data_IF_562526560716
#
_entry.id   IF_562526560716
#
_cell.length_a   1.000
_cell.length_b   1.000
_cell.length_c   1.000
_cell.angle_alpha   90.00
_cell.angle_beta   90.00
_cell.angle_gamma   90.00
#
_symmetry.space_group_name_H-M   'P 1'
#
loop_
_entity.id
_entity.type
_entity.pdbx_description
1 polymer ?
#
# COMPACT_ATOMS: atom_id res chain seq x y z
N UNK A 1 20.89 5.55 6.51
CA UNK A 1 19.37 6.34 6.98
C UNK A 1 18.78 5.25 7.50
N UNK A 2 17.47 5.21 8.53
CA UNK A 2 17.45 4.31 9.26
C UNK A 2 15.75 4.19 8.98
N UNK A 3 14.97 2.91 8.77
CA UNK A 3 13.80 2.89 8.35
C UNK A 3 13.10 1.61 9.63
N UNK A 4 11.88 2.40 9.20
CA UNK A 4 11.41 2.79 9.03
C UNK A 4 11.10 4.69 9.39
N UNK A 5 11.82 4.62 10.45
CA UNK A 5 11.53 6.37 10.63
C UNK A 5 12.01 7.29 9.49
N UNK A 6 12.56 6.84 8.98
CA UNK A 6 13.56 7.60 7.83
C UNK A 6 14.80 8.80 7.90
N UNK A 7 15.00 8.68 9.64
CA UNK A 7 15.66 9.16 9.95
C UNK A 7 17.11 8.96 9.43
N UNK A 8 18.04 10.12 9.15
CA UNK A 8 19.39 9.71 9.08
C UNK A 8 20.37 10.21 9.39
N UNK A 9 21.63 9.32 9.91
CA UNK A 9 23.04 9.99 10.31
C UNK A 9 24.26 9.45 9.62
N UNK A 10 25.64 9.40 10.08
CA UNK A 10 26.35 9.17 9.33
C UNK A 10 27.05 8.29 10.20
N UNK A 11 27.55 6.87 9.58
CA UNK A 11 28.52 6.14 10.65
C UNK A 11 29.65 6.85 11.33
N UNK A 12 30.21 6.75 12.48
CA UNK A 12 31.16 7.34 13.32
C UNK A 12 32.15 6.24 13.04
N UNK A 13 31.59 5.20 13.71
CA UNK A 13 32.64 3.92 13.83
C UNK A 13 32.23 2.53 13.71
N UNK A 14 32.88 1.57 12.85
CA UNK A 14 32.50 0.42 12.93
C UNK A 14 33.18 -0.33 14.18
N UNK A 15 33.11 -1.07 14.72
CA UNK A 15 33.44 -1.93 16.00
C UNK A 15 33.24 -2.96 16.30
N UNK A 16 34.13 -4.62 16.61
CA UNK A 16 33.95 -5.40 16.73
C UNK A 16 35.04 -5.54 18.25
N UNK A 17 34.24 -7.07 18.46
CA UNK A 17 35.28 -7.35 19.55
C UNK A 17 36.87 -7.23 19.63
N UNK A 18 37.51 -7.60 18.58
CA UNK A 18 39.04 -7.41 17.77
C UNK A 18 39.45 -5.86 17.70
N UNK A 19 38.31 -5.11 17.71
CA UNK A 19 38.59 -3.44 17.42
C UNK A 19 37.68 -2.92 16.61
N UNK A 20 38.60 -1.81 15.88
CA UNK A 20 37.39 -1.03 14.90
C UNK A 20 38.08 -1.93 13.36
N UNK A 21 36.57 -1.30 12.23
CA UNK A 21 37.30 -1.75 11.42
C UNK A 21 36.91 -0.88 10.25
N UNK A 22 37.51 -0.80 9.48
CA UNK A 22 37.19 0.33 7.68
C UNK A 22 36.07 0.11 7.70
N UNK A 23 35.19 -1.09 7.32
CA UNK A 23 34.52 -1.72 7.07
C UNK A 23 33.42 -2.88 7.05
N UNK A 24 32.48 -3.12 7.46
CA UNK A 24 31.65 -4.29 7.70
C UNK A 24 31.32 -4.81 6.60
N UNK A 25 31.35 -6.05 6.16
CA UNK A 25 30.88 -6.85 5.25
C UNK A 25 29.65 -7.63 5.22
N UNK A 26 29.02 -8.44 4.44
CA UNK A 26 28.06 -9.05 4.38
C UNK A 26 28.29 -10.32 5.42
N UNK A 27 27.79 -10.73 6.36
CA UNK A 27 27.32 -11.89 7.66
C UNK A 27 28.50 -11.41 8.88
N UNK A 28 29.07 -10.29 8.80
CA UNK A 28 29.63 -9.61 9.66
C UNK A 28 28.35 -9.01 11.07
N UNK A 29 28.47 -9.31 12.18
CA UNK A 29 28.12 -8.55 13.07
C UNK A 29 28.42 -7.46 14.11
N UNK A 30 28.98 -6.29 13.70
CA UNK A 30 29.89 -5.30 13.83
C UNK A 30 28.95 -4.56 14.56
N UNK A 31 28.51 -3.94 15.73
CA UNK A 31 28.49 -2.55 16.57
C UNK A 31 28.99 -1.57 15.42
N UNK A 32 27.73 -0.55 15.08
CA UNK A 32 27.72 0.69 14.72
C UNK A 32 27.93 2.23 15.47
N UNK A 33 28.31 2.74 15.81
CA UNK A 33 28.21 3.71 16.27
C UNK A 33 27.94 5.21 15.20
N UNK A 34 26.75 5.70 15.37
CA UNK A 34 26.35 7.32 14.86
C UNK A 34 26.92 8.15 15.47
N UNK A 35 27.05 9.23 14.51
CA UNK A 35 27.63 10.70 15.16
C UNK A 35 26.51 11.74 15.68
N UNK A 36 24.69 11.09 15.23
CA UNK A 36 23.97 11.88 15.95
C UNK A 36 23.24 11.07 16.58
N UNK A 37 22.78 11.65 17.68
CA UNK A 37 22.00 10.19 18.38
C UNK A 37 20.19 10.13 17.76
N UNK A 38 20.41 9.14 17.29
CA UNK A 38 19.22 8.80 16.47
C UNK A 38 18.47 7.43 17.07
N UNK A 39 17.64 7.34 17.28
CA UNK A 39 16.59 6.40 17.75
C UNK A 39 16.47 5.09 16.78
N UNK A 40 17.28 3.62 17.07
CA UNK A 40 17.37 2.52 16.03
C UNK A 40 17.18 1.45 16.93
N UNK A 41 15.83 0.98 16.62
CA UNK A 41 15.22 -0.64 17.48
C UNK A 41 15.85 -1.85 17.04
N UNK A 42 15.68 -2.80 17.22
CA UNK A 42 15.69 -4.54 16.50
C UNK A 42 14.15 -4.10 15.94
N UNK A 43 14.46 -4.74 14.40
CA UNK A 43 13.10 -4.75 13.26
C UNK A 43 13.59 -3.64 12.14
N UNK A 44 14.28 -2.29 12.77
CA UNK A 44 14.85 -1.41 11.69
C UNK A 44 15.91 -2.17 10.94
N UNK A 45 15.74 -1.09 9.70
CA UNK A 45 16.76 -1.54 8.21
C UNK A 45 17.70 -0.21 7.82
N UNK A 46 19.25 0.00 8.01
CA UNK A 46 19.89 0.66 8.03
C UNK A 46 20.17 0.62 6.35
N UNK A 47 20.29 1.50 5.71
CA UNK A 47 20.60 1.57 4.39
C UNK A 47 20.98 2.76 4.07
N UNK A 48 21.69 3.24 2.73
CA UNK A 48 22.60 3.67 2.16
C UNK A 48 21.39 5.33 2.19
N UNK A 49 21.49 6.75 2.33
CA UNK A 49 20.62 7.96 2.51
C UNK A 49 20.11 7.89 0.43
N UNK A 50 21.35 7.83 -0.22
CA UNK A 50 21.05 7.76 -1.44
C UNK A 50 20.24 6.98 -2.26
N UNK A 51 19.75 5.87 -1.60
CA UNK A 51 19.55 4.19 -2.36
C UNK A 51 18.60 3.64 -1.03
N UNK A 52 17.29 4.15 -0.72
CA UNK A 52 17.05 3.53 0.35
C UNK A 52 15.53 2.55 -0.01
N UNK A 53 15.99 1.51 0.79
CA UNK A 53 15.09 0.55 0.41
C UNK A 53 13.03 1.56 0.80
N UNK A 54 12.21 0.53 -0.19
CA UNK A 54 10.87 1.16 0.10
C UNK A 54 10.38 0.64 1.56
N UNK A 55 9.40 1.04 2.20
CA UNK A 55 8.54 1.03 3.31
C UNK A 55 7.08 1.23 2.90
N UNK A 56 6.54 0.48 3.57
CA UNK A 56 5.10 -0.40 2.79
C UNK A 56 4.69 -0.60 4.36
N UNK A 57 3.23 -0.90 4.52
CA UNK A 57 2.07 -1.50 5.58
C UNK A 57 0.97 -2.44 4.48
N UNK A 58 1.10 -2.27 3.31
CA UNK A 58 0.15 -3.04 2.15
C UNK A 58 0.84 -3.70 1.21
N UNK A 59 0.98 -4.79 1.28
CA UNK A 59 1.65 -6.01 0.40
C UNK A 59 0.76 -6.72 -0.71
N UNK A 60 0.50 -6.93 -1.98
CA UNK A 60 0.44 -8.50 -2.97
C UNK A 60 1.84 -9.15 -1.88
N UNK A 61 1.08 -10.02 -1.92
CA UNK A 61 2.24 -11.23 -1.13
C UNK A 61 2.19 -13.03 -1.78
N UNK A 62 2.82 -13.76 -2.23
CA UNK A 62 2.25 -15.33 -2.47
C UNK A 62 2.74 -16.00 -1.05
N UNK A 63 1.62 -16.60 -0.92
CA UNK A 63 1.75 -17.96 0.68
C UNK A 63 1.46 -19.08 0.24
N UNK A 64 2.53 -19.52 1.22
CA UNK A 64 2.18 -21.19 1.36
C UNK A 64 1.90 -20.98 2.35
N UNK A 65 0.69 -21.78 2.86
CA UNK A 65 0.41 -22.24 3.97
C UNK A 65 0.32 -23.19 4.49
N UNK A 66 0.79 -23.67 5.58
CA UNK A 66 1.19 -25.12 6.32
C UNK A 66 1.10 -25.36 7.49
N UNK A 67 0.11 -25.32 7.85
CA UNK A 67 -1.03 -25.49 9.13
C UNK A 67 -2.32 -26.22 8.53
N UNK A 68 -2.61 -27.03 8.95
CA UNK A 68 -3.97 -28.31 8.93
C UNK A 68 -5.05 -27.41 9.25
N UNK A 69 -4.90 -26.81 10.41
CA UNK A 69 -6.50 -25.35 9.78
C UNK A 69 -6.40 -24.58 8.48
N UNK A 70 -6.91 -24.64 8.14
CA UNK A 70 -7.24 -23.57 6.81
C UNK A 70 -7.20 -22.27 7.18
N UNK A 71 -6.58 -20.97 6.45
CA UNK A 71 -6.31 -19.70 6.32
C UNK A 71 -7.68 -18.91 6.67
N UNK A 72 -7.79 -18.07 7.72
CA UNK A 72 -8.87 -17.18 8.05
C UNK A 72 -8.48 -15.77 7.69
N UNK A 73 -9.18 -15.77 6.11
CA UNK A 73 -9.34 -14.19 5.92
C UNK A 73 -9.48 -13.20 6.89
N UNK A 74 -9.27 -12.26 7.43
CA UNK A 74 -9.27 -11.00 8.16
C UNK A 74 -8.92 -11.58 9.66
N UNK A 75 -8.34 -12.88 10.05
CA UNK A 75 -7.73 -12.79 11.20
C UNK A 75 -6.35 -12.03 11.18
N UNK A 76 -6.05 -11.20 12.58
CA UNK A 76 -4.83 -11.55 12.69
C UNK A 76 -4.13 -12.37 13.19
N UNK A 77 -2.54 -12.44 12.49
CA UNK A 77 -1.45 -13.12 12.83
C UNK A 77 -0.24 -11.98 13.08
N UNK A 78 0.87 -13.00 13.33
CA UNK A 78 2.11 -11.67 13.52
C UNK A 78 2.77 -12.30 12.38
N UNK A 79 3.35 -11.54 11.65
CA UNK A 79 4.45 -11.25 10.40
C UNK A 79 5.76 -11.16 10.81
N UNK A 80 6.86 -12.17 11.09
CA UNK A 80 8.33 -11.68 11.14
C UNK A 80 8.96 -11.91 9.63
N UNK A 81 9.61 -10.85 9.20
CA UNK A 81 10.09 -10.51 8.18
C UNK A 81 11.55 -9.94 8.47
N UNK A 82 12.53 -10.62 8.79
CA UNK A 82 14.16 -10.62 9.60
C UNK A 82 14.06 -10.63 10.92
N UNK A 83 14.12 -9.24 10.99
CA UNK A 83 14.08 -8.99 12.94
C UNK A 83 12.96 -8.58 13.42
N UNK A 84 11.86 -7.94 12.61
CA UNK A 84 10.81 -7.01 13.00
C UNK A 84 9.80 -7.98 12.65
N UNK A 85 8.71 -7.58 13.76
CA UNK A 85 7.79 -8.77 13.91
C UNK A 85 6.58 -7.92 13.97
N UNK A 86 5.36 -8.16 13.48
CA UNK A 86 4.09 -6.91 13.10
C UNK A 86 2.88 -7.97 13.33
N UNK A 87 2.27 -7.33 13.86
CA UNK A 87 0.43 -7.84 13.63
C UNK A 87 -0.18 -7.29 12.33
N UNK A 88 -0.81 -8.35 11.50
CA UNK A 88 -1.31 -8.12 10.12
C UNK A 88 -2.15 -8.75 10.05
N UNK A 89 -3.43 -8.40 8.64
CA UNK A 89 -4.02 -9.75 8.40
C UNK A 89 -3.90 -10.41 7.02
N UNK A 90 -4.38 -11.15 6.67
CA UNK A 90 -4.23 -11.51 5.01
C UNK A 90 -6.07 -11.38 4.54
N UNK A 91 -6.21 -10.45 3.80
CA UNK A 91 -7.46 -10.10 3.65
C UNK A 91 -8.29 -11.12 2.41
N UNK A 92 -7.01 -10.57 1.52
CA UNK A 92 -8.40 -11.69 -0.32
C UNK A 92 -6.89 -12.81 -0.40
N UNK A 93 -7.96 -13.90 -0.55
CA UNK A 93 -7.05 -14.75 -1.67
C UNK A 93 -7.60 -14.38 -3.04
N UNK A 94 -6.95 -13.49 -3.68
CA UNK A 94 -6.98 -13.36 -5.19
C UNK A 94 -7.36 -14.53 -6.27
N UNK A 95 -6.21 -15.60 -5.71
CA UNK A 95 -6.46 -16.93 -6.59
C UNK A 95 -5.56 -17.51 -5.69
N UNK A 96 -5.63 -19.12 -5.77
CA UNK A 96 -4.54 -20.21 -5.57
C UNK A 96 -3.92 -21.49 -6.64
N UNK A 97 -3.09 -21.17 -6.46
CA UNK A 97 -1.97 -22.05 -7.97
C UNK A 97 -1.76 -23.28 -7.80
N UNK A 98 -2.73 -23.94 -8.89
CA UNK A 98 -2.35 -25.44 -8.88
C UNK A 98 -1.20 -25.23 -9.01
N UNK A 99 -0.64 -26.41 -7.79
CA UNK A 99 0.96 -26.48 -8.49
C UNK A 99 0.92 -27.69 -9.66
N UNK A 100 0.14 -28.39 -9.80
CA UNK A 100 0.43 -29.05 -11.10
C UNK A 100 0.26 -28.47 -12.92
N UNK A 101 -0.79 -27.91 -12.81
CA UNK A 101 -0.98 -27.21 -14.03
C UNK A 101 -0.42 -25.85 -14.16
N UNK A 102 0.05 -25.31 -12.60
CA UNK A 102 0.49 -23.67 -13.05
C UNK A 102 -0.67 -22.83 -13.16
N UNK A 103 -2.18 -23.40 -12.99
CA UNK A 103 -3.05 -22.83 -13.21
C UNK A 103 -4.25 -21.88 -12.36
N UNK A 104 -4.18 -20.62 -12.50
CA UNK A 104 -4.71 -20.19 -11.29
C UNK A 104 -6.46 -20.34 -10.92
N UNK A 105 -6.69 -20.68 -9.77
CA UNK A 105 -8.19 -21.61 -9.18
C UNK A 105 -8.56 -20.52 -8.36
N UNK A 106 -10.12 -20.26 -8.12
CA UNK A 106 -10.48 -19.21 -7.66
C UNK A 106 -10.58 -19.71 -6.08
N UNK A 107 -10.39 -19.52 -4.90
CA UNK A 107 -10.49 -19.68 -3.64
C UNK A 107 -10.72 -18.51 -2.80
N UNK A 108 -11.29 -18.64 -1.80
CA UNK A 108 -11.49 -17.86 -0.48
C UNK A 108 -10.65 -18.23 0.64
N UNK A 109 -9.87 -19.00 0.81
CA UNK A 109 -9.17 -19.56 1.83
C UNK A 109 -8.04 -20.57 1.17
N UNK A 110 -6.79 -20.69 2.04
CA UNK A 110 -5.79 -21.64 1.85
C UNK A 110 -5.76 -22.76 2.77
N UNK A 111 -5.82 -23.92 2.56
CA UNK A 111 -5.53 -25.50 2.94
C UNK A 111 -4.07 -25.93 3.01
N UNK A 112 -4.02 -26.48 3.69
CA UNK A 112 -2.46 -27.20 4.10
C UNK A 112 -1.70 -27.38 2.60
N UNK A 113 -0.69 -26.92 2.50
CA UNK A 113 0.32 -26.87 1.20
C UNK A 113 -0.34 -26.53 0.10
N UNK A 114 -1.23 -25.75 0.27
CA UNK A 114 -1.99 -25.02 -1.23
C UNK A 114 -0.93 -23.22 -0.90
N UNK A 115 -0.75 -22.85 -2.58
CA UNK A 115 -0.36 -21.78 -2.67
C UNK A 115 -1.71 -20.86 -3.18
N UNK A 116 -1.08 -19.38 -2.78
CA UNK A 116 -2.36 -18.79 -3.10
C UNK A 116 -1.71 -17.12 -3.05
N UNK A 117 -2.16 -16.42 -3.90
CA UNK A 117 -1.44 -14.88 -4.42
C UNK A 117 -2.89 -13.93 -3.05
N UNK A 118 -2.22 -13.32 -1.89
CA UNK A 118 -3.43 -12.87 -0.98
C UNK A 118 -2.87 -11.19 -1.60
N UNK A 119 -3.50 -10.01 -0.36
CA UNK A 119 -3.55 -8.70 0.16
C UNK A 119 -3.19 -9.31 1.67
N UNK A 120 -2.34 -8.45 1.63
CA UNK A 120 -1.35 -8.84 3.04
C UNK A 120 -1.40 -6.96 3.72
N UNK A 121 -2.31 -6.44 4.81
CA UNK A 121 -2.64 -5.87 5.84
C UNK A 121 -1.64 -5.44 6.98
N UNK A 122 -0.55 -4.71 7.29
CA UNK A 122 0.00 -4.63 8.62
C UNK A 122 -0.03 -3.48 8.88
N UNK A 123 -0.20 -4.10 10.69
CA UNK A 123 -0.55 -2.45 11.79
C UNK A 123 0.89 -1.54 11.74
N UNK A 124 1.73 -2.00 11.23
CA UNK A 124 2.74 -0.74 11.68
C UNK A 124 3.94 -1.63 9.96
N UNK A 125 4.25 0.03 9.66
CA UNK A 125 5.24 0.23 8.34
C UNK A 125 6.51 -0.69 8.32
N UNK A 126 6.79 -2.03 7.44
CA UNK A 126 8.27 -2.00 7.40
C UNK A 126 8.63 -1.77 6.44
N UNK A 127 10.61 -2.06 6.83
CA UNK A 127 11.15 -1.57 5.65
C UNK A 127 11.34 -3.12 4.71
N UNK A 128 11.16 -3.24 3.16
CA UNK A 128 11.04 -4.41 2.36
C UNK A 128 11.58 -4.06 1.08
N UNK A 129 11.83 -5.57 0.10
CA UNK A 129 12.37 -5.09 -1.21
C UNK A 129 10.95 -6.12 -2.06
N UNK A 130 11.41 -6.32 -2.77
CA UNK A 130 10.22 -7.54 -3.04
C UNK A 130 11.01 -8.86 -3.62
N UNK A 131 10.88 -9.92 -3.16
CA UNK A 131 11.28 -10.93 -2.71
C UNK A 131 12.42 -11.40 -3.85
N UNK A 132 12.24 -11.04 -5.44
CA UNK A 132 13.12 -11.42 -6.16
C UNK A 132 14.27 -10.45 -6.29
N UNK A 133 14.43 -9.27 -5.80
CA UNK A 133 15.51 -8.67 -5.52
C UNK A 133 16.57 -8.49 -4.60
N UNK A 134 15.92 -9.15 -3.21
CA UNK A 134 16.31 -9.63 -1.99
C UNK A 134 15.51 -10.34 -1.46
N UNK A 135 15.84 -11.42 -0.87
CA UNK A 135 15.16 -12.64 -0.37
C UNK A 135 15.34 -12.80 1.24
N UNK A 136 15.82 -11.56 1.74
CA UNK A 136 15.88 -11.71 3.00
C UNK A 136 14.98 -10.33 3.85
N UNK A 137 14.87 -9.23 2.67
CA UNK A 137 13.78 -8.52 3.18
C UNK A 137 12.36 -8.55 2.11
N UNK A 138 12.36 -9.35 1.38
CA UNK A 138 10.98 -9.73 0.67
C UNK A 138 10.21 -11.29 0.89
N UNK A 139 11.16 -11.94 1.75
CA UNK A 139 10.05 -12.91 2.73
C UNK A 139 9.98 -13.17 4.30
N UNK A 140 8.89 -13.50 5.04
CA UNK A 140 8.41 -13.46 6.19
C UNK A 140 7.81 -14.89 6.44
N UNK A 141 8.05 -15.05 7.72
CA UNK A 141 7.02 -16.54 7.99
C UNK A 141 5.18 -15.61 9.00
N UNK A 142 4.74 -16.44 8.74
CA UNK A 142 3.42 -16.50 9.60
C UNK A 142 3.34 -16.91 11.01
N UNK A 143 3.02 -16.54 11.74
CA UNK A 143 2.62 -16.95 13.15
C UNK A 143 1.49 -16.96 13.35
N UNK A 144 0.63 -18.22 14.26
CA UNK A 144 -0.79 -17.69 14.71
C UNK A 144 0.10 -17.58 16.12
N UNK A 145 -0.92 -16.60 16.99
CA UNK A 145 -0.68 -15.33 17.70
C UNK A 145 -1.14 -16.22 19.49
N UNK A 146 -1.88 -17.34 19.14
CA UNK A 146 -2.79 -17.87 20.22
C UNK A 146 -1.54 -19.52 20.56
N UNK A 147 -1.29 -20.24 19.42
CA UNK A 147 -0.15 -21.00 19.85
C UNK A 147 0.94 -21.24 19.35
N UNK A 148 1.68 -19.75 18.82
CA UNK A 148 3.06 -19.58 18.73
C UNK A 148 3.70 -20.30 17.66
N UNK A 149 2.64 -21.23 16.78
CA UNK A 149 3.30 -21.72 15.81
C UNK A 149 3.15 -21.22 14.61
N UNK A 150 3.83 -21.46 13.54
CA UNK A 150 4.73 -21.13 12.23
C UNK A 150 3.35 -21.66 11.26
N UNK A 151 2.87 -20.81 10.95
CA UNK A 151 1.11 -21.29 10.44
C UNK A 151 1.30 -21.09 8.67
N UNK A 152 2.53 -20.07 8.01
CA UNK A 152 2.46 -20.06 6.46
C UNK A 152 4.02 -19.39 6.53
N UNK A 153 4.66 -18.79 5.40
CA UNK A 153 5.42 -18.11 4.31
C UNK A 153 4.49 -17.64 3.63
N UNK A 154 5.22 -16.29 3.05
CA UNK A 154 5.12 -15.90 2.30
C UNK A 154 6.36 -14.92 1.64
N UNK A 155 6.47 -14.26 0.21
CA UNK A 155 7.05 -13.67 -0.28
C UNK A 155 6.23 -12.13 -0.97
N UNK A 156 6.97 -11.10 -0.40
CA UNK A 156 6.93 -9.77 -0.67
C UNK A 156 6.83 -9.87 -2.72
N UNK A 157 5.95 -9.51 -3.14
CA UNK A 157 5.70 -9.18 -4.46
C UNK A 157 5.87 -7.89 -5.13
N UNK A 158 5.16 -6.79 -4.65
CA UNK A 158 5.43 -5.58 -4.52
C UNK A 158 4.21 -4.93 -3.35
N UNK A 159 4.20 -3.60 -3.11
CA UNK A 159 3.85 -2.75 -2.12
C UNK A 159 2.41 -2.15 -2.76
N UNK A 160 1.21 -2.45 -2.51
CA UNK A 160 -0.11 -1.76 -2.99
C UNK A 160 -0.08 -0.35 -2.91
N UNK A 161 0.44 0.08 -1.81
CA UNK A 161 0.36 1.74 -1.62
C UNK A 161 1.68 2.15 -2.23
N UNK A 162 1.66 3.06 -3.01
CA UNK A 162 2.93 3.92 -3.57
C UNK A 162 3.05 4.71 -3.08
N UNK A 163 2.25 5.66 -2.24
CA UNK A 163 2.06 6.29 -1.62
C UNK A 163 3.63 6.99 -0.93
N UNK A 164 4.59 6.23 -0.78
CA UNK A 164 6.10 7.08 0.03
C UNK A 164 6.88 7.37 -0.79
N UNK A 165 6.32 6.95 -2.32
CA UNK A 165 7.41 7.59 -3.25
C UNK A 165 7.39 8.39 -4.37
N UNK A 166 6.10 9.05 -4.06
CA UNK A 166 5.00 9.80 -4.91
C UNK A 166 5.72 11.27 -4.81
N UNK A 167 6.91 11.72 -4.97
CA UNK A 167 6.99 12.82 -4.96
C UNK A 167 6.30 14.31 -5.93
N UNK A 168 5.77 15.27 -5.28
CA UNK A 168 5.05 15.97 -5.86
C UNK A 168 5.73 16.97 -6.67
N UNK A 169 5.36 16.79 -7.76
CA UNK A 169 6.06 17.78 -8.77
C UNK A 169 5.31 19.09 -9.01
N UNK A 170 5.91 20.27 -8.74
CA UNK A 170 5.45 21.19 -9.18
C UNK A 170 5.12 21.68 -10.77
N UNK A 171 3.84 21.87 -10.99
CA UNK A 171 3.71 21.87 -12.85
C UNK A 171 3.35 23.45 -12.73
N UNK A 172 3.90 24.02 -13.78
CA UNK A 172 3.61 25.24 -14.45
C UNK A 172 2.44 25.45 -14.89
N UNK A 173 1.70 24.66 -15.42
CA UNK A 173 0.23 24.96 -15.49
C UNK A 173 -0.84 24.61 -14.28
N UNK A 174 -0.88 25.39 -13.36
CA UNK A 174 -1.87 25.74 -12.53
C UNK A 174 -2.76 25.66 -12.40
N UNK A 175 -3.82 25.40 -11.38
CA UNK A 175 -5.57 25.53 -11.60
C UNK A 175 -5.75 27.02 -11.52
N UNK A 176 -4.78 28.11 -11.38
CA UNK A 176 -5.15 30.07 -11.76
C UNK A 176 -4.93 29.96 -12.80
N UNK A 177 -3.90 29.57 -13.73
CA UNK A 177 -3.78 29.66 -15.11
C UNK A 177 -5.01 28.95 -16.01
N UNK A 178 -5.23 27.65 -15.87
CA UNK A 178 -6.52 26.97 -16.28
C UNK A 178 -7.53 28.03 -16.27
N UNK A 179 -7.82 28.60 -15.35
CA UNK A 179 -9.21 29.40 -14.80
C UNK A 179 -9.20 30.70 -15.35
N UNK A 180 -8.06 31.03 -16.07
CA UNK A 180 -7.71 32.36 -16.43
C UNK A 180 -8.24 32.32 -18.08
N UNK A 181 -7.43 30.86 -18.82
CA UNK A 181 -7.94 30.62 -20.07
C UNK A 181 -9.52 30.05 -20.23
N UNK A 182 -10.26 29.69 -19.06
CA UNK A 182 -11.49 29.22 -19.08
C UNK A 182 -12.63 30.32 -18.90
N UNK A 183 -11.89 31.29 -18.22
CA UNK A 183 -12.69 32.86 -17.95
C UNK A 183 -13.41 32.24 -17.06
N UNK A 184 -13.32 31.72 -16.22
CA UNK A 184 -14.35 31.55 -14.97
C UNK A 184 -13.65 31.20 -13.92
N UNK A 185 -14.38 31.12 -12.53
CA UNK A 185 -13.79 30.68 -11.06
C UNK A 185 -14.10 28.96 -10.97
N UNK A 186 -13.05 28.16 -10.59
CA UNK A 186 -13.18 27.01 -10.87
C UNK A 186 -14.10 26.55 -9.27
N UNK A 187 -15.32 26.05 -9.51
CA UNK A 187 -15.81 25.40 -8.00
C UNK A 187 -16.03 24.00 -8.27
N UNK A 188 -16.88 23.10 -7.31
CA UNK A 188 -17.56 22.08 -7.59
C UNK A 188 -18.77 22.30 -6.88
N UNK A 189 -19.77 21.68 -7.17
CA UNK A 189 -21.14 21.86 -7.01
C UNK A 189 -21.56 19.95 -6.34
N UNK A 190 -21.68 20.22 -5.36
CA UNK A 190 -21.90 18.78 -4.65
C UNK A 190 -22.87 18.70 -4.52
N UNK A 191 -24.05 17.91 -5.08
CA UNK A 191 -25.45 17.15 -4.87
C UNK A 191 -25.61 16.10 -4.40
N UNK A 192 -26.30 16.25 -2.52
CA UNK A 192 -26.59 15.08 -1.95
C UNK A 192 -28.09 14.53 -1.62
N UNK A 193 -28.34 13.67 -1.54
CA UNK A 193 -29.65 13.48 -0.90
C UNK A 193 -29.96 11.64 -1.34
N UNK A 194 -31.07 11.51 -0.64
CA UNK A 194 -31.56 9.99 -0.85
C UNK A 194 -31.34 9.51 -2.51
N UNK A 195 -31.42 7.94 -2.94
CA UNK A 195 -31.89 7.10 -4.16
C UNK A 195 -33.10 8.03 -4.30
N UNK A 196 -33.11 8.03 -6.03
CA UNK A 196 -34.68 8.58 -6.46
C UNK A 196 -34.69 9.97 -5.80
N UNK A 197 -34.04 10.88 -5.59
CA UNK A 197 -34.20 12.17 -5.19
C UNK A 197 -34.33 13.12 -6.25
N UNK A 198 -33.89 12.86 -7.33
CA UNK A 198 -33.95 13.51 -8.45
C UNK A 198 -32.34 14.35 -8.90
N UNK A 199 -31.07 14.00 -7.78
CA UNK A 199 -29.80 14.44 -8.06
C UNK A 199 -29.46 14.71 -9.28
N UNK A 200 -29.50 13.58 -10.21
CA UNK A 200 -28.65 13.58 -11.34
C UNK A 200 -29.68 14.24 -12.71
N UNK A 201 -31.17 14.53 -12.52
CA UNK A 201 -31.85 14.75 -13.39
C UNK A 201 -31.64 16.48 -13.26
N UNK A 202 -31.39 16.91 -11.75
CA UNK A 202 -31.56 18.20 -11.35
C UNK A 202 -29.75 19.11 -11.78
N UNK A 203 -28.65 17.76 -11.19
CA UNK A 203 -27.69 18.23 -12.04
C UNK A 203 -27.07 18.50 -13.59
N UNK A 204 -27.75 17.55 -14.37
CA UNK A 204 -27.50 17.86 -15.71
C UNK A 204 -28.51 19.10 -16.12
N UNK A 205 -29.41 19.31 -15.57
CA UNK A 205 -30.20 20.74 -16.05
C UNK A 205 -29.35 21.47 -15.36
N UNK A 206 -28.89 21.87 -14.68
CA UNK A 206 -28.00 22.83 -14.19
C UNK A 206 -26.75 23.11 -15.46
N UNK A 207 -26.10 21.24 -15.29
CA UNK A 207 -25.00 21.95 -16.48
C UNK A 207 -25.52 22.11 -17.68
N UNK A 208 -26.97 21.80 -18.37
CA UNK A 208 -27.10 22.35 -19.91
C UNK A 208 -27.37 23.64 -19.62
N UNK A 209 -27.60 24.37 -18.51
CA UNK A 209 -27.93 26.08 -18.19
C UNK A 209 -26.60 26.72 -18.20
N UNK A 210 -25.48 26.15 -17.64
CA UNK A 210 -23.83 26.71 -17.41
C UNK A 210 -23.41 26.45 -18.70
N UNK A 211 -23.42 25.69 -19.52
CA UNK A 211 -23.03 24.98 -20.94
C UNK A 211 -23.21 26.23 -22.11
N UNK A 212 -24.87 26.25 -22.00
CA UNK A 212 -25.33 27.53 -22.69
C UNK A 212 -25.01 28.79 -22.50
N UNK A 213 -24.45 28.87 -20.85
CA UNK A 213 -23.85 30.45 -20.91
C UNK A 213 -21.80 30.76 -20.61
N UNK A 214 -21.56 29.61 -21.94
CA UNK A 214 -20.35 29.14 -22.32
C UNK A 214 -19.74 28.57 -21.29
N UNK A 215 -20.13 28.21 -20.32
CA UNK A 215 -19.14 26.85 -19.14
C UNK A 215 -18.42 26.30 -19.21
N UNK A 216 -17.20 26.20 -18.98
CA UNK A 216 -17.04 24.68 -19.20
C UNK A 216 -17.47 23.96 -17.70
N UNK A 217 -18.21 22.62 -18.42
CA UNK A 217 -18.29 21.61 -16.87
C UNK A 217 -18.08 20.45 -17.09
N UNK A 218 -18.08 19.53 -16.35
CA UNK A 218 -17.68 18.39 -16.49
C UNK A 218 -18.90 17.43 -15.20
N UNK A 219 -19.56 17.03 -15.84
CA UNK A 219 -20.73 16.05 -14.77
C UNK A 219 -19.79 14.38 -14.26
N UNK A 220 -20.22 14.45 -13.04
CA UNK A 220 -19.55 12.91 -12.33
C UNK A 220 -20.79 12.83 -12.17
N UNK A 221 -21.24 11.92 -12.47
CA UNK A 221 -22.92 11.12 -11.77
C UNK A 221 -22.08 9.86 -11.29
N UNK A 222 -22.72 9.50 -10.00
CA UNK A 222 -22.33 8.52 -9.43
C UNK A 222 -22.55 7.19 -9.66
N UNK A 223 -23.86 6.81 -10.69
CA UNK A 223 -23.48 5.56 -11.57
C UNK A 223 -22.54 5.36 -13.01
N UNK A 224 -22.57 6.55 -13.46
CA UNK A 224 -21.81 6.66 -14.69
C UNK A 224 -19.74 6.39 -14.41
N UNK A 225 -19.81 7.32 -13.44
CA UNK A 225 -18.16 6.66 -12.81
C UNK A 225 -18.05 5.20 -12.40
N UNK A 226 -18.98 4.61 -12.04
CA UNK A 226 -18.77 3.36 -11.85
C UNK A 226 -19.00 2.26 -12.80
N UNK A 227 -19.02 2.74 -13.87
CA UNK A 227 -18.91 1.97 -15.21
C UNK A 227 -17.51 2.27 -15.82
N UNK A 228 -16.97 2.91 -15.51
CA UNK A 228 -15.25 3.24 -15.35
C UNK A 228 -14.39 3.56 -14.56
N UNK A 229 -14.03 4.41 -14.31
CA UNK A 229 -13.57 4.89 -12.87
C UNK A 229 -13.34 3.95 -12.01
N UNK A 230 -14.80 3.39 -11.36
CA UNK A 230 -14.81 2.66 -10.06
C UNK A 230 -15.44 1.25 -10.28
N UNK A 231 -15.08 0.62 -11.68
CA UNK A 231 -15.92 -0.32 -11.76
C UNK A 231 -15.56 -1.41 -11.20
N UNK A 232 -14.29 -1.73 -10.30
CA UNK A 232 -13.81 -2.26 -9.27
C UNK A 232 -14.60 -1.80 -7.96
N UNK A 233 -14.96 -1.49 -7.74
CA UNK A 233 -16.03 -1.28 -6.35
C UNK A 233 -17.48 -1.83 -6.52
N UNK A 234 -17.76 -2.24 -5.27
CA UNK A 234 -18.98 -3.07 -4.89
C UNK A 234 -20.03 -1.47 -4.03
N UNK A 235 -20.99 -2.07 -3.09
CA UNK A 235 -21.76 -1.18 -2.42
C UNK A 235 -21.56 -1.28 -1.21
N UNK A 236 -20.17 -1.86 -0.80
CA UNK A 236 -19.77 -1.97 0.70
C UNK A 236 -19.94 -0.20 1.59
N UNK A 237 -19.72 -0.38 2.39
CA UNK A 237 -19.01 0.94 3.59
C UNK A 237 -18.13 1.46 2.82
N UNK A 238 -17.17 0.33 2.71
CA UNK A 238 -15.59 0.54 2.33
C UNK A 238 -15.29 0.84 1.05
N UNK A 239 -16.59 0.55 -0.03
CA UNK A 239 -16.58 0.66 -1.67
C UNK A 239 -17.21 1.98 -1.48
N UNK A 240 -17.93 2.36 -0.69
CA UNK A 240 -18.75 4.28 -1.03
C UNK A 240 -17.65 5.18 -0.43
N UNK A 241 -17.03 4.53 0.49
CA UNK A 241 -15.92 5.80 1.27
C UNK A 241 -14.75 5.61 -0.39
N UNK A 242 -14.74 4.99 -0.82
CA UNK A 242 -13.22 5.13 -1.47
C UNK A 242 -13.76 5.29 -2.89
N UNK A 243 -15.04 5.13 -3.41
CA UNK A 243 -15.74 5.80 -4.68
C UNK A 243 -16.02 7.23 -4.56
N UNK A 244 -16.14 7.74 -3.44
CA UNK A 244 -16.13 9.22 -2.95
C UNK A 244 -14.81 9.88 -3.23
N UNK A 245 -14.12 9.41 -1.97
CA UNK A 245 -12.25 9.75 -2.43
C UNK A 245 -12.32 9.87 -3.90
N UNK A 246 -12.02 8.70 -4.91
CA UNK A 246 -12.00 8.70 -6.05
C UNK A 246 -12.35 10.21 -6.55
N UNK A 247 -13.88 10.18 -6.75
CA UNK A 247 -14.33 11.18 -7.24
C UNK A 247 -13.82 12.61 -6.77
N UNK A 248 -13.56 12.53 -5.55
CA UNK A 248 -13.10 13.97 -5.07
C UNK A 248 -11.43 14.42 -5.91
N UNK A 249 -10.39 13.10 -5.98
CA UNK A 249 -9.35 13.20 -6.44
C UNK A 249 -9.39 13.91 -7.87
N UNK A 250 -10.53 13.16 -8.64
CA UNK A 250 -10.98 14.07 -10.29
C UNK A 250 -11.23 15.14 -10.06
N UNK A 251 -12.35 15.48 -9.01
CA UNK A 251 -12.69 16.94 -9.28
C UNK A 251 -11.58 17.97 -8.68
N UNK A 252 -10.70 17.52 -8.28
CA UNK A 252 -9.74 18.78 -7.98
C UNK A 252 -8.93 19.20 -9.47
N UNK A 253 -8.91 18.06 -10.26
CA UNK A 253 -8.07 18.43 -11.73
C UNK A 253 -8.90 19.45 -12.51
#
# INVERSE_FOLDING_TARGET
KALPSGRTSSVERVVTYDGDLDEGVARQSPTITLKDEIDISRGDVICTANDPVEVSDQFEVEILWMSDEPMLPGRPYLFKSSTKTVTGTLEHVKYKVNVNTMEHVAAKTLALNEIGICNLELDSQIAYTPYVENRNLGSFIIIDRFSNNTVGMGLIRFALRRAANIHWQAVDVHKAARAAIAGQKPAVLWFTGLSGAGKSTIANLVEKKLHALGKHTFLLDGDNVRHGLNKDLGFTEADRIENIRRVGEVAKL
#
